data_IF_416222251321
#
_entry.id   IF_416222251321
#
_cell.length_a   1.000
_cell.length_b   1.000
_cell.length_c   1.000
_cell.angle_alpha   90.00
_cell.angle_beta   90.00
_cell.angle_gamma   90.00
#
_symmetry.space_group_name_H-M   'P 1'
#
loop_
_entity.id
_entity.type
_entity.pdbx_description
1 polymer ?
#
# COMPACT_ATOMS: atom_id res chain seq x y z
N UNK A 1 -11.90 45.99 7.55
CA UNK A 1 -12.42 44.68 6.73
C UNK A 1 -13.41 45.88 5.34
N UNK A 2 -14.25 47.22 5.63
CA UNK A 2 -15.36 47.20 4.61
C UNK A 2 -14.43 48.60 3.47
N UNK A 3 -13.05 49.03 3.94
CA UNK A 3 -12.56 49.31 3.63
C UNK A 3 -11.85 48.86 1.93
N UNK A 4 -11.61 47.93 2.06
CA UNK A 4 -10.35 46.99 1.67
C UNK A 4 -11.20 46.21 0.42
N UNK A 5 -12.40 46.00 0.41
CA UNK A 5 -13.17 45.23 -0.48
C UNK A 5 -13.30 45.98 -1.90
N UNK A 6 -13.61 47.59 -1.11
CA UNK A 6 -14.41 48.91 -2.32
C UNK A 6 -13.00 48.81 -3.41
N UNK A 7 -11.92 48.63 -2.89
CA UNK A 7 -10.56 49.38 -3.38
C UNK A 7 -10.68 48.28 -4.72
N UNK A 8 -10.93 46.50 -4.48
CA UNK A 8 -10.50 45.58 -5.47
C UNK A 8 -11.33 45.82 -6.44
N UNK A 9 -13.13 45.90 -5.85
CA UNK A 9 -14.02 46.04 -6.88
C UNK A 9 -13.48 47.26 -8.10
N UNK A 10 -13.23 47.89 -7.38
CA UNK A 10 -12.63 49.53 -8.46
C UNK A 10 -11.34 49.41 -9.85
N UNK A 11 -10.35 48.14 -9.12
CA UNK A 11 -9.68 47.99 -9.83
C UNK A 11 -10.14 46.86 -10.72
N UNK A 12 -11.13 45.67 -10.33
CA UNK A 12 -11.61 44.65 -11.31
C UNK A 12 -12.37 45.65 -12.89
N UNK A 13 -13.48 46.72 -12.40
CA UNK A 13 -13.91 47.52 -13.09
C UNK A 13 -13.07 48.32 -14.25
N UNK A 14 -12.04 48.70 -13.72
CA UNK A 14 -11.33 49.35 -15.19
C UNK A 14 -9.98 48.58 -16.02
N UNK A 15 -10.18 47.43 -15.62
CA UNK A 15 -9.60 46.33 -16.10
C UNK A 15 -10.27 45.95 -17.17
N UNK A 16 -11.62 45.86 -17.08
CA UNK A 16 -13.07 45.33 -18.21
C UNK A 16 -13.12 46.66 -19.14
N UNK A 17 -12.94 47.46 -18.60
CA UNK A 17 -13.33 49.13 -19.56
C UNK A 17 -12.23 48.66 -20.29
N UNK A 18 -11.28 48.97 -20.02
CA UNK A 18 -9.55 49.04 -21.01
C UNK A 18 -9.85 47.77 -22.27
N UNK A 19 -9.98 46.16 -21.91
CA UNK A 19 -10.53 44.96 -22.56
C UNK A 19 -11.33 45.25 -23.42
N UNK A 20 -12.85 45.84 -23.12
CA UNK A 20 -13.48 46.58 -23.62
C UNK A 20 -13.06 47.06 -25.03
N UNK A 21 -12.67 48.46 -24.91
CA UNK A 21 -12.07 49.43 -26.06
C UNK A 21 -11.27 48.79 -27.01
N UNK A 22 -10.66 47.58 -26.06
CA UNK A 22 -9.53 47.14 -27.25
C UNK A 22 -9.70 46.42 -27.92
N UNK A 23 -10.89 45.56 -27.66
CA UNK A 23 -12.05 44.32 -28.68
C UNK A 23 -12.99 45.29 -29.67
N UNK A 24 -13.06 46.71 -29.22
CA UNK A 24 -13.85 47.74 -29.97
C UNK A 24 -13.05 48.23 -31.65
N UNK A 25 -11.42 48.48 -31.03
CA UNK A 25 -10.48 48.66 -31.95
C UNK A 25 -10.17 47.91 -33.01
N UNK A 26 -10.20 46.65 -32.67
CA UNK A 26 -10.11 45.90 -33.60
C UNK A 26 -10.67 45.38 -34.53
N UNK A 27 -12.37 45.16 -33.92
CA UNK A 27 -13.61 44.77 -35.46
C UNK A 27 -13.12 46.07 -36.01
N UNK A 28 -12.98 47.57 -36.51
CA UNK A 28 -13.07 48.35 -37.58
C UNK A 28 -11.74 48.51 -38.43
N UNK A 29 -10.94 47.38 -38.61
CA UNK A 29 -9.95 47.20 -39.50
C UNK A 29 -10.14 45.66 -40.31
N UNK A 30 -11.28 45.22 -40.77
CA UNK A 30 -11.42 44.03 -41.49
C UNK A 30 -11.63 44.71 -43.18
N UNK A 31 -11.18 43.94 -44.13
CA UNK A 31 -11.22 44.75 -45.45
C UNK A 31 -12.59 44.21 -46.09
N UNK A 32 -13.49 44.61 -46.51
CA UNK A 32 -14.75 43.86 -47.79
C UNK A 32 -13.75 43.54 -48.52
N UNK A 33 -13.86 41.89 -48.95
CA UNK A 33 -13.93 41.83 -49.91
C UNK A 33 -14.61 40.60 -49.64
N UNK A 34 -16.23 40.39 -51.00
CA UNK A 34 -17.30 39.85 -51.59
C UNK A 34 -16.98 38.20 -51.72
N UNK A 35 -17.71 37.42 -51.46
CA UNK A 35 -18.00 36.16 -52.51
C UNK A 35 -18.02 34.60 -51.96
N UNK A 36 -16.91 34.25 -50.69
CA UNK A 36 -16.67 33.18 -50.00
C UNK A 36 -17.53 33.10 -48.56
N UNK A 37 -17.42 34.34 -48.16
CA UNK A 37 -17.40 34.76 -46.80
C UNK A 37 -18.73 34.12 -45.61
N UNK A 38 -19.48 33.50 -46.69
CA UNK A 38 -21.07 33.13 -46.06
C UNK A 38 -20.72 31.60 -45.38
N UNK A 39 -20.17 31.02 -46.26
CA UNK A 39 -19.88 29.45 -45.88
C UNK A 39 -18.91 29.32 -45.61
N UNK A 40 -17.80 29.97 -45.05
CA UNK A 40 -17.01 30.30 -44.28
C UNK A 40 -17.49 30.83 -42.57
N UNK A 41 -18.55 31.33 -42.33
CA UNK A 41 -19.26 31.97 -40.98
C UNK A 41 -19.58 31.49 -40.42
N UNK A 42 -20.21 30.52 -41.60
CA UNK A 42 -21.56 28.72 -40.97
C UNK A 42 -20.18 27.79 -40.35
N UNK A 43 -19.17 27.26 -40.62
CA UNK A 43 -17.95 26.52 -40.57
C UNK A 43 -17.70 26.76 -39.57
N UNK A 44 -17.58 28.67 -39.23
CA UNK A 44 -16.14 28.86 -38.27
C UNK A 44 -17.13 28.90 -36.36
N UNK A 45 -18.43 29.11 -37.17
CA UNK A 45 -20.08 29.56 -35.91
C UNK A 45 -20.19 27.72 -35.86
N UNK A 46 -20.31 26.87 -36.45
CA UNK A 46 -20.25 25.31 -36.07
C UNK A 46 -19.38 24.52 -35.79
N UNK A 47 -17.36 25.11 -36.17
CA UNK A 47 -16.71 24.49 -35.48
C UNK A 47 -16.44 25.54 -33.92
N UNK A 48 -17.06 26.77 -33.48
CA UNK A 48 -16.85 27.52 -32.37
C UNK A 48 -17.76 26.86 -31.46
N UNK A 49 -19.22 26.70 -31.72
CA UNK A 49 -20.53 26.02 -31.48
C UNK A 49 -19.86 24.61 -30.56
N UNK A 50 -19.34 23.58 -31.85
CA UNK A 50 -18.85 22.13 -31.48
C UNK A 50 -17.85 22.73 -30.57
N UNK A 51 -16.82 23.75 -30.38
CA UNK A 51 -15.76 23.51 -29.52
C UNK A 51 -15.77 24.12 -28.19
N UNK A 52 -17.48 24.68 -28.20
CA UNK A 52 -17.99 25.41 -26.88
C UNK A 52 -18.73 24.12 -26.22
N UNK A 53 -19.47 23.38 -26.86
CA UNK A 53 -20.51 21.87 -26.60
C UNK A 53 -19.13 20.86 -26.18
N UNK A 54 -18.10 21.34 -26.90
CA UNK A 54 -16.96 20.02 -26.53
C UNK A 54 -16.21 20.27 -25.30
N UNK A 55 -15.69 22.05 -25.05
CA UNK A 55 -15.36 22.11 -23.92
C UNK A 55 -16.76 22.19 -22.46
N UNK A 56 -18.09 22.37 -22.93
CA UNK A 56 -18.57 22.08 -21.60
C UNK A 56 -18.87 20.77 -21.70
N UNK A 57 -18.66 19.81 -22.43
CA UNK A 57 -18.93 18.71 -22.35
C UNK A 57 -17.61 18.11 -21.42
N UNK A 58 -16.49 18.33 -22.10
CA UNK A 58 -14.77 18.73 -21.79
C UNK A 58 -14.51 18.87 -20.20
N UNK A 59 -15.56 19.59 -19.54
CA UNK A 59 -16.01 20.25 -18.19
C UNK A 59 -16.78 19.92 -17.86
N UNK A 60 -17.99 18.84 -18.12
CA UNK A 60 -18.31 18.06 -17.48
C UNK A 60 -18.25 16.87 -17.39
N UNK A 61 -17.12 16.11 -18.05
CA UNK A 61 -16.79 15.30 -17.37
C UNK A 61 -15.63 15.97 -15.59
N UNK A 62 -17.17 16.16 -14.88
CA UNK A 62 -16.58 16.11 -13.54
C UNK A 62 -15.22 15.33 -13.29
N UNK A 63 -13.94 15.65 -13.06
CA UNK A 63 -12.80 14.91 -12.65
C UNK A 63 -13.20 14.06 -11.62
N UNK A 64 -13.30 12.77 -11.74
CA UNK A 64 -12.97 11.94 -10.34
C UNK A 64 -13.02 12.81 -9.17
N UNK A 65 -13.22 13.29 -8.35
CA UNK A 65 -13.35 13.24 -6.96
C UNK A 65 -13.20 11.82 -6.48
N UNK A 66 -11.72 11.91 -5.62
CA UNK A 66 -11.39 10.64 -4.74
C UNK A 66 -12.81 10.57 -4.05
N UNK A 67 -13.07 9.62 -4.18
CA UNK A 67 -14.18 8.69 -3.65
C UNK A 67 -13.62 9.00 -1.67
N UNK A 68 -14.53 8.58 -1.51
CA UNK A 68 -14.07 7.99 -0.08
C UNK A 68 -15.54 8.10 1.03
N UNK A 69 -15.18 7.18 1.81
CA UNK A 69 -16.71 6.93 2.33
C UNK A 69 -16.31 5.50 3.60
N UNK A 70 -16.11 6.52 4.84
CA UNK A 70 -16.66 5.47 5.75
C UNK A 70 -17.94 4.73 5.82
N UNK A 71 -17.64 3.48 5.49
CA UNK A 71 -18.72 1.82 5.54
C UNK A 71 -19.18 1.56 6.85
N UNK A 72 -18.22 1.50 7.67
CA UNK A 72 -18.30 0.45 8.87
C UNK A 72 -17.31 1.12 10.22
N UNK A 73 -17.37 1.56 11.57
CA UNK A 73 -16.45 1.79 12.31
C UNK A 73 -17.25 0.87 13.57
N UNK A 74 -16.24 0.04 14.72
CA UNK A 74 -15.97 -0.95 15.35
C UNK A 74 -15.51 -0.16 16.53
N UNK A 75 -15.87 0.36 17.80
CA UNK A 75 -15.51 0.79 18.65
C UNK A 75 -15.57 -0.85 20.34
N UNK A 76 -14.35 -0.46 21.04
CA UNK A 76 -13.76 -1.49 22.02
C UNK A 76 -14.54 -0.42 23.42
N UNK A 77 -15.40 -0.76 23.56
CA UNK A 77 -16.46 -0.32 25.12
C UNK A 77 -15.04 0.20 26.05
N UNK A 78 -14.24 -1.06 26.10
CA UNK A 78 -13.53 -0.89 27.77
C UNK A 78 -11.94 -0.15 27.14
N UNK A 79 -11.27 0.01 26.53
CA UNK A 79 -10.73 0.54 25.54
C UNK A 79 -10.70 2.08 24.93
N UNK A 80 -11.76 1.99 24.32
CA UNK A 80 -12.11 2.95 23.81
C UNK A 80 -11.51 3.33 22.79
N UNK A 81 -10.75 2.29 22.11
CA UNK A 81 -10.11 2.12 20.56
C UNK A 81 -11.19 2.00 19.66
N UNK A 82 -10.94 2.60 18.11
CA UNK A 82 -11.96 2.44 17.53
C UNK A 82 -11.10 2.13 16.08
N UNK A 83 -12.07 1.19 15.21
CA UNK A 83 -10.98 0.92 13.63
C UNK A 83 -12.35 1.43 12.99
N UNK A 84 -12.34 1.98 11.76
CA UNK A 84 -12.87 2.25 11.06
C UNK A 84 -12.73 1.68 9.45
N UNK A 85 -12.97 1.26 8.86
CA UNK A 85 -13.72 0.69 7.66
C UNK A 85 -13.78 1.47 6.54
N UNK A 86 -12.76 2.06 5.44
CA UNK A 86 -13.23 2.85 4.51
C UNK A 86 -13.10 2.89 3.10
N UNK A 87 -13.90 2.71 2.78
CA UNK A 87 -14.10 2.83 1.37
C UNK A 87 -13.52 3.75 0.34
N UNK A 88 -12.34 3.68 -0.68
CA UNK A 88 -11.92 4.72 -1.26
C UNK A 88 -11.46 4.08 -2.54
N UNK A 89 -11.48 5.64 -3.65
CA UNK A 89 -10.82 5.69 -4.99
C UNK A 89 -9.02 6.08 -4.93
N UNK A 90 -8.23 5.63 -5.73
CA UNK A 90 -7.21 5.87 -6.26
C UNK A 90 -6.82 5.90 -7.49
N UNK A 91 -6.09 6.88 -8.00
CA UNK A 91 -5.44 6.89 -9.85
C UNK A 91 -6.14 7.58 -10.44
N UNK A 92 -7.15 8.53 -9.55
CA UNK A 92 -8.22 9.85 -10.58
C UNK A 92 -9.24 8.77 -10.34
N UNK A 93 -10.27 7.66 -9.44
CA UNK A 93 -11.49 7.19 -9.51
C UNK A 93 -11.11 5.84 -10.28
N UNK A 94 -9.96 5.66 -10.35
CA UNK A 94 -9.84 4.24 -11.47
C UNK A 94 -9.70 2.78 -10.76
N UNK A 95 -9.44 2.60 -9.40
CA UNK A 95 -9.17 1.88 -8.78
C UNK A 95 -9.72 2.23 -7.51
N UNK A 96 -10.18 1.01 -6.92
CA UNK A 96 -11.42 0.72 -5.69
C UNK A 96 -10.52 0.34 -4.59
N UNK A 97 -10.20 0.76 -3.36
CA UNK A 97 -10.00 0.12 -2.29
C UNK A 97 -10.61 0.22 -1.08
N UNK A 98 -10.18 -0.59 -0.10
CA UNK A 98 -10.87 -0.48 1.39
C UNK A 98 -9.77 -0.56 2.33
N UNK A 99 -9.97 0.82 3.03
CA UNK A 99 -8.66 0.39 4.14
C UNK A 99 -9.46 -0.15 5.75
N UNK A 100 -8.43 -0.22 6.64
CA UNK A 100 -8.90 -0.58 7.88
C UNK A 100 -8.11 0.35 8.80
N UNK A 101 -8.18 1.45 9.74
CA UNK A 101 -7.60 2.10 10.66
C UNK A 101 -7.96 2.50 11.86
N UNK A 102 -6.71 2.42 12.55
CA UNK A 102 -7.16 2.57 13.68
C UNK A 102 -7.96 4.14 14.06
N UNK A 103 -9.14 4.34 14.59
CA UNK A 103 -9.28 5.87 14.79
C UNK A 103 -9.79 6.48 15.94
N UNK A 104 -9.00 7.61 16.85
CA UNK A 104 -9.20 8.37 17.91
C UNK A 104 -10.41 9.47 17.92
N UNK A 105 -10.72 9.97 16.64
CA UNK A 105 -11.39 10.99 16.22
C UNK A 105 -12.90 10.07 16.02
N UNK A 106 -14.20 10.90 16.42
CA UNK A 106 -15.37 10.69 16.02
C UNK A 106 -15.55 10.87 14.67
N UNK A 107 -14.88 11.58 14.08
CA UNK A 107 -14.98 11.40 12.19
C UNK A 107 -13.68 11.07 11.89
N UNK A 108 -13.64 10.26 10.77
CA UNK A 108 -12.44 10.05 9.77
C UNK A 108 -12.02 11.51 9.10
N UNK A 109 -10.89 11.85 9.33
CA UNK A 109 -10.10 12.14 8.65
C UNK A 109 -9.14 11.80 7.56
N UNK A 110 -9.35 11.11 6.07
CA UNK A 110 -8.36 10.30 5.62
C UNK A 110 -7.07 10.83 5.09
N UNK A 111 -6.82 12.56 4.39
CA UNK A 111 -6.02 13.27 4.38
C UNK A 111 -4.80 13.05 5.97
N UNK A 112 -5.43 13.02 7.01
CA UNK A 112 -4.42 12.96 8.24
C UNK A 112 -4.30 11.82 8.23
N UNK A 113 -5.10 11.02 8.09
CA UNK A 113 -4.79 8.91 8.19
C UNK A 113 -3.80 8.73 7.48
N UNK A 114 -3.95 8.96 6.08
CA UNK A 114 -3.06 8.72 4.93
C UNK A 114 -1.34 9.20 5.45
N UNK A 115 -1.65 10.44 5.54
CA UNK A 115 -0.08 10.97 6.22
C UNK A 115 0.33 10.02 7.71
N UNK A 116 -0.40 9.30 8.22
CA UNK A 116 0.20 8.93 9.26
C UNK A 116 0.51 7.62 8.69
N UNK A 117 0.20 7.02 7.76
CA UNK A 117 0.19 5.31 7.11
C UNK A 117 0.42 4.39 8.50
N UNK A 118 -0.75 4.67 9.16
CA UNK A 118 -1.07 3.73 9.83
C UNK A 118 -2.49 2.90 9.38
N UNK A 119 -2.13 2.11 9.26
CA UNK A 119 -3.52 1.00 8.51
C UNK A 119 -3.13 -0.13 7.61
N UNK A 120 -3.69 -1.09 7.02
CA UNK A 120 -3.94 -1.96 6.36
C UNK A 120 -4.88 -1.54 4.51
N UNK A 121 -4.38 -1.90 4.20
CA UNK A 121 -5.69 -1.87 2.67
C UNK A 121 -5.86 -3.04 1.71
N UNK A 122 -6.61 -2.77 1.24
CA UNK A 122 -6.99 -4.14 -0.32
C UNK A 122 -7.60 -3.53 -1.25
N UNK A 123 -6.95 -3.47 -2.71
CA UNK A 123 -7.81 -3.20 -3.93
C UNK A 123 -8.74 -3.88 -3.91
N UNK A 124 -9.24 -3.78 -4.35
CA UNK A 124 -11.28 -4.58 -4.49
C UNK A 124 -11.19 -4.82 -6.41
N UNK A 125 -11.79 -5.47 -6.43
CA UNK A 125 -12.24 -6.22 -7.55
C UNK A 125 -13.40 -5.55 -7.84
N UNK A 126 -14.04 -4.68 -8.54
CA UNK A 126 -15.34 -4.18 -8.69
C UNK A 126 -15.87 -4.98 -10.48
N UNK A 127 -17.46 -4.75 -10.29
CA UNK A 127 -18.38 -4.96 -12.24
C UNK A 127 -17.43 -3.82 -12.82
N UNK A 128 -17.78 -4.28 -13.94
CA UNK A 128 -17.26 -3.05 -15.02
C UNK A 128 -18.44 -2.05 -15.08
N UNK A 129 -17.74 -0.96 -15.10
CA UNK A 129 -17.87 0.44 -14.96
C UNK A 129 -18.97 0.86 -13.40
N UNK A 130 -18.15 0.11 -12.78
CA UNK A 130 -18.77 0.82 -11.32
C UNK A 130 -18.34 2.28 -10.54
N UNK A 131 -19.43 3.14 -10.48
CA UNK A 131 -19.18 4.21 -9.99
C UNK A 131 -19.34 4.26 -8.74
N UNK A 132 -19.53 2.98 -7.91
CA UNK A 132 -19.71 3.04 -6.29
C UNK A 132 -19.26 1.87 -5.94
N UNK A 133 -18.66 1.68 -4.44
CA UNK A 133 -18.09 0.66 -4.00
C UNK A 133 -19.04 -0.79 -4.09
N UNK A 134 -20.25 -0.74 -4.59
CA UNK A 134 -21.59 -1.60 -4.28
C UNK A 134 -21.14 -2.90 -4.95
N UNK A 135 -21.03 -4.40 -4.52
CA UNK A 135 -20.63 -5.30 -4.73
C UNK A 135 -19.53 -5.21 -5.57
N UNK A 136 -18.17 -4.72 -5.17
CA UNK A 136 -17.03 -4.49 -5.10
C UNK A 136 -16.48 -5.48 -4.08
N UNK A 137 -15.79 -6.59 -4.07
CA UNK A 137 -14.86 -7.83 -3.32
C UNK A 137 -13.73 -7.59 -3.27
N UNK A 138 -12.83 -7.77 -1.88
CA UNK A 138 -11.45 -7.40 -1.82
C UNK A 138 -10.86 -8.36 -3.20
N UNK A 139 -9.54 -7.96 -3.87
CA UNK A 139 -8.87 -9.03 -4.54
C UNK A 139 -7.47 -9.20 -4.21
N UNK A 140 -7.24 -10.13 -3.49
CA UNK A 140 -6.34 -11.33 -3.04
C UNK A 140 -4.98 -11.49 -3.73
N UNK A 141 -5.53 -11.19 -5.36
CA UNK A 141 -4.55 -11.62 -6.40
C UNK A 141 -3.85 -10.20 -6.26
N UNK A 142 -3.50 -8.87 -6.07
CA UNK A 142 -3.18 -7.70 -6.04
C UNK A 142 -2.70 -7.27 -4.64
N UNK A 143 -1.90 -6.24 -4.95
CA UNK A 143 -1.22 -5.58 -3.80
C UNK A 143 -0.98 -4.42 -4.07
N UNK A 144 -1.15 -2.97 -3.12
CA UNK A 144 -1.05 -1.74 -3.68
C UNK A 144 0.08 -1.48 -2.80
N UNK A 145 0.68 -2.25 -1.90
CA UNK A 145 1.72 -1.21 -1.09
C UNK A 145 3.33 -1.92 -1.53
N UNK A 146 4.47 -1.28 -1.75
CA UNK A 146 5.93 -2.10 -2.16
C UNK A 146 5.93 -2.40 -1.14
N UNK A 147 5.87 -2.37 0.46
CA UNK A 147 6.37 -3.23 1.13
C UNK A 147 5.91 -4.79 1.42
N UNK A 148 4.48 -4.58 1.54
CA UNK A 148 3.99 -5.75 1.18
C UNK A 148 4.05 -6.69 0.06
N UNK A 149 4.54 -6.06 -1.39
CA UNK A 149 5.15 -6.38 -1.96
C UNK A 149 6.11 -7.18 -2.03
N UNK A 150 6.82 -6.52 -1.80
CA UNK A 150 8.37 -6.68 -0.91
C UNK A 150 8.55 -7.95 0.01
N UNK A 151 7.64 -7.91 1.01
CA UNK A 151 7.56 -9.19 2.08
C UNK A 151 7.22 -10.53 1.30
N UNK A 152 6.05 -10.09 0.59
CA UNK A 152 5.43 -11.41 -0.27
C UNK A 152 6.42 -11.96 -1.36
N UNK A 153 7.59 -11.38 -1.71
CA UNK A 153 8.08 -11.65 -2.92
C UNK A 153 9.03 -12.33 -2.38
N UNK A 154 10.07 -11.92 -1.92
CA UNK A 154 11.29 -11.47 -1.33
C UNK A 154 11.14 -13.17 -0.93
N UNK A 155 10.94 -13.83 0.00
CA UNK A 155 11.22 -15.10 0.61
C UNK A 155 10.73 -16.30 -1.25
N UNK A 156 10.43 -15.99 -1.85
CA UNK A 156 10.56 -16.94 -3.40
C UNK A 156 11.63 -16.88 -3.82
N UNK A 157 12.30 -14.93 -4.27
CA UNK A 157 12.92 -14.86 -4.88
C UNK A 157 14.61 -15.00 -4.27
N UNK A 158 14.82 -15.52 -2.66
CA UNK A 158 15.94 -15.97 -2.01
C UNK A 158 16.13 -17.24 -1.80
N UNK A 159 14.90 -18.11 -1.73
CA UNK A 159 14.53 -19.43 -2.22
C UNK A 159 14.13 -20.01 -0.63
N UNK A 160 13.49 -18.99 0.02
CA UNK A 160 13.28 -19.97 1.30
C UNK A 160 11.63 -20.39 0.96
N UNK A 161 10.92 -19.91 -0.01
CA UNK A 161 9.92 -20.57 -0.58
C UNK A 161 9.70 -20.69 -1.95
N UNK A 162 9.52 -22.07 -1.98
CA UNK A 162 9.63 -22.86 -3.64
C UNK A 162 8.07 -21.82 -4.16
N UNK A 163 8.77 -22.21 -5.51
CA UNK A 163 7.60 -21.22 -6.58
C UNK A 163 6.39 -22.46 -6.50
N UNK A 164 5.02 -21.73 -6.76
CA UNK A 164 3.52 -22.39 -6.89
C UNK A 164 3.45 -23.21 -7.21
N UNK A 165 4.39 -23.94 -8.45
CA UNK A 165 4.36 -24.77 -9.29
C UNK A 165 4.82 -26.15 -8.87
N UNK A 166 6.29 -25.65 -7.92
CA UNK A 166 7.00 -26.55 -7.04
C UNK A 166 6.33 -26.89 -5.91
N UNK A 167 5.45 -26.57 -5.36
CA UNK A 167 5.09 -27.11 -4.14
C UNK A 167 3.76 -27.80 -3.99
N UNK A 168 3.75 -28.74 -5.45
CA UNK A 168 3.17 -30.10 -5.26
C UNK A 168 3.54 -31.06 -4.52
N UNK A 169 4.95 -31.03 -4.29
CA UNK A 169 5.69 -32.78 -4.01
C UNK A 169 6.13 -31.62 -2.59
N UNK A 170 5.90 -30.64 -1.61
CA UNK A 170 7.12 -30.40 -0.44
C UNK A 170 5.73 -29.35 0.29
N UNK A 171 4.87 -29.30 1.02
CA UNK A 171 4.36 -28.52 2.25
C UNK A 171 5.14 -27.67 3.06
N UNK A 172 5.35 -26.16 2.70
CA UNK A 172 5.56 -25.18 3.14
C UNK A 172 5.15 -24.61 4.69
N UNK A 173 5.58 -24.27 5.29
CA UNK A 173 4.76 -23.24 6.73
C UNK A 173 5.14 -21.94 6.53
N UNK A 174 4.50 -21.25 6.67
CA UNK A 174 4.55 -19.38 7.11
C UNK A 174 3.72 -19.11 8.24
N UNK A 175 4.50 -18.67 9.14
CA UNK A 175 4.29 -17.59 10.45
C UNK A 175 4.36 -16.49 10.38
N UNK A 176 2.86 -16.11 10.38
CA UNK A 176 2.24 -14.22 10.07
C UNK A 176 2.62 -13.68 11.53
N UNK A 177 3.03 -12.63 11.87
CA UNK A 177 2.78 -12.13 12.94
C UNK A 177 1.89 -10.38 12.86
N UNK A 178 0.69 -10.06 13.43
CA UNK A 178 -0.24 -9.04 12.60
C UNK A 178 -0.43 -9.38 11.26
N UNK A 179 -2.25 -9.58 11.09
CA UNK A 179 -2.60 -10.03 10.52
C UNK A 179 -3.31 -8.25 10.06
N UNK A 180 -3.59 -7.78 10.27
CA UNK A 180 -4.32 -6.31 9.44
C UNK A 180 -5.72 -6.58 8.53
N UNK A 181 -5.71 -6.13 7.73
CA UNK A 181 -6.58 -6.49 6.67
C UNK A 181 -6.68 -7.86 6.00
N UNK A 182 -5.48 -8.54 6.43
CA UNK A 182 -4.87 -9.84 5.72
C UNK A 182 -4.74 -9.61 4.95
N UNK A 183 -3.84 -9.06 4.14
CA UNK A 183 -3.54 -8.09 2.82
C UNK A 183 -2.17 -8.88 2.41
N UNK A 184 -1.10 -9.52 3.27
CA UNK A 184 0.12 -10.07 3.00
C UNK A 184 -0.47 -11.73 2.71
N UNK A 185 -0.86 -12.36 3.78
CA UNK A 185 -1.54 -13.51 3.88
C UNK A 185 -2.51 -14.25 3.12
N UNK A 186 -3.35 -13.50 2.66
CA UNK A 186 -3.88 -14.20 2.00
C UNK A 186 -3.49 -13.62 0.38
N UNK A 187 -2.91 -13.05 -0.06
CA UNK A 187 -2.02 -12.75 -1.38
C UNK A 187 -0.80 -14.16 -1.38
N UNK A 188 -0.24 -14.49 -0.30
CA UNK A 188 0.54 -15.27 -0.29
C UNK A 188 -0.53 -16.77 -0.53
N UNK A 189 -1.66 -16.68 0.48
CA UNK A 189 -2.53 -17.73 0.33
C UNK A 189 -3.13 -18.40 -1.18
N UNK A 190 -3.19 -16.96 -1.75
CA UNK A 190 -3.86 -17.14 -3.11
C UNK A 190 -3.06 -17.10 -4.26
N UNK A 191 -1.99 -16.83 -4.57
CA UNK A 191 -0.39 -17.31 -5.29
C UNK A 191 0.52 -18.78 -4.75
N UNK A 192 -0.19 -19.22 -3.46
CA UNK A 192 0.82 -20.08 -2.76
C UNK A 192 -0.67 -21.09 -2.24
N UNK A 193 -1.55 -21.87 -2.77
CA UNK A 193 -2.22 -22.43 -2.04
C UNK A 193 -2.09 -23.52 -0.85
N UNK A 194 -0.46 -24.44 -1.54
CA UNK A 194 -0.12 -25.09 -0.45
C UNK A 194 0.80 -24.97 0.35
N UNK A 195 0.71 -23.33 0.63
CA UNK A 195 1.17 -22.42 1.60
C UNK A 195 0.72 -22.84 3.08
N UNK A 196 1.20 -23.68 4.29
CA UNK A 196 0.27 -23.93 5.55
C UNK A 196 0.68 -21.94 6.31
N UNK A 197 0.05 -21.41 6.14
CA UNK A 197 0.14 -19.90 7.08
C UNK A 197 -0.88 -20.13 8.33
N UNK A 198 0.15 -19.46 8.86
CA UNK A 198 -0.55 -19.39 10.32
C UNK A 198 -0.62 -18.43 10.89
N UNK A 199 -1.15 -17.41 11.20
CA UNK A 199 -1.30 -16.07 11.59
C UNK A 199 -1.77 -15.79 13.22
N UNK A 200 -0.76 -15.19 13.78
CA UNK A 200 -0.94 -14.69 15.09
C UNK A 200 -1.49 -13.12 15.26
N UNK A 201 -3.01 -12.91 15.11
CA UNK A 201 -3.29 -11.49 15.72
C UNK A 201 -3.71 -11.10 17.14
N UNK A 202 -3.71 -10.35 17.85
CA UNK A 202 -3.66 -9.46 18.96
C UNK A 202 -4.71 -9.06 19.18
N UNK A 203 -5.23 -8.25 18.13
CA UNK A 203 -6.95 -7.85 18.04
C UNK A 203 -7.79 -8.45 17.74
N UNK A 204 -8.86 -9.02 18.54
CA UNK A 204 -10.08 -9.87 17.90
C UNK A 204 -10.78 -8.74 17.10
N UNK A 205 -11.04 -7.35 17.49
CA UNK A 205 -12.07 -6.53 16.84
C UNK A 205 -11.00 -6.68 15.37
N UNK A 206 -9.72 -6.35 14.86
CA UNK A 206 -9.16 -6.81 13.91
C UNK A 206 -9.32 -7.99 13.12
N UNK A 207 -9.41 -9.11 13.81
CA UNK A 207 -10.32 -10.37 13.02
C UNK A 207 -11.09 -10.43 12.65
N UNK A 208 -12.34 -10.14 13.49
CA UNK A 208 -13.46 -10.08 13.04
C UNK A 208 -13.77 -8.98 12.08
N UNK A 209 -12.99 -7.49 12.11
CA UNK A 209 -12.95 -7.31 11.07
C UNK A 209 -12.63 -7.30 9.39
N UNK A 210 -11.70 -8.17 9.65
CA UNK A 210 -10.39 -8.71 8.31
C UNK A 210 -11.49 -9.50 7.69
N UNK A 211 -12.09 -10.40 8.84
CA UNK A 211 -13.03 -11.50 8.30
C UNK A 211 -14.76 -10.91 7.43
N UNK A 212 -15.34 -9.94 8.20
CA UNK A 212 -16.12 -9.29 7.72
C UNK A 212 -16.14 -8.53 6.65
N UNK A 213 -14.49 -7.61 6.12
CA UNK A 213 -14.88 -6.81 5.39
C UNK A 213 -13.59 -6.76 4.57
N UNK A 214 -12.65 -7.47 4.82
CA UNK A 214 -11.62 -7.81 3.42
C UNK A 214 -11.94 -9.42 3.51
N UNK A 215 -12.99 -10.34 3.72
CA UNK A 215 -13.28 -11.70 2.95
C UNK A 215 -12.06 -12.63 3.03
N UNK A 216 -10.88 -12.34 4.22
CA UNK A 216 -10.23 -13.35 4.77
C UNK A 216 -11.09 -14.86 4.40
N UNK A 217 -10.33 -15.98 4.76
CA UNK A 217 -10.61 -17.13 4.78
C UNK A 217 -9.82 -18.19 5.55
N UNK A 218 -10.69 -18.92 6.34
CA UNK A 218 -9.93 -19.90 7.31
C UNK A 218 -10.28 -21.30 6.64
N UNK A 219 -8.91 -22.13 6.29
CA UNK A 219 -9.29 -23.12 5.81
C UNK A 219 -8.07 -24.19 6.16
N UNK A 220 -7.40 -25.17 5.54
CA UNK A 220 -6.58 -26.21 5.52
C UNK A 220 -5.50 -25.84 5.88
N UNK A 221 -5.37 -24.96 4.62
CA UNK A 221 -4.23 -24.11 4.39
C UNK A 221 -3.74 -22.61 5.11
N UNK A 222 -4.66 -21.87 5.59
CA UNK A 222 -4.45 -20.88 6.23
C UNK A 222 -5.41 -20.69 7.58
N UNK A 223 -4.52 -20.47 8.64
CA UNK A 223 -5.26 -20.17 10.03
C UNK A 223 -5.40 -18.99 10.70
N UNK A 224 -5.79 -18.49 11.88
CA UNK A 224 -5.96 -17.26 12.45
C UNK A 224 -5.80 -17.62 13.96
N UNK A 225 -4.83 -17.14 14.83
CA UNK A 225 -5.08 -17.37 16.15
C UNK A 225 -5.19 -15.88 16.74
N UNK A 226 -6.55 -15.72 17.60
CA UNK A 226 -6.35 -14.57 18.39
C UNK A 226 -5.33 -14.85 19.44
N UNK A 227 -4.45 -14.09 19.52
CA UNK A 227 -3.55 -14.39 20.20
C UNK A 227 -1.95 -13.49 20.38
N UNK A 228 -1.31 -13.26 21.24
CA UNK A 228 -0.25 -12.57 20.95
C UNK A 228 0.70 -13.36 19.98
N UNK A 229 1.34 -12.40 19.41
CA UNK A 229 2.41 -12.97 18.74
C UNK A 229 3.85 -13.50 19.74
N UNK A 230 3.89 -13.08 20.51
CA UNK A 230 4.89 -14.00 21.39
C UNK A 230 4.66 -15.13 21.79
N UNK A 231 3.49 -15.36 22.11
CA UNK A 231 2.97 -16.45 22.68
C UNK A 231 2.95 -17.66 21.80
N UNK A 232 2.92 -17.21 20.08
CA UNK A 232 2.88 -18.30 18.93
C UNK A 232 4.42 -17.83 18.96
N UNK A 233 5.39 -17.44 18.59
CA UNK A 233 6.71 -17.64 18.73
C UNK A 233 7.39 -18.92 20.01
N UNK A 234 6.84 -18.37 21.01
CA UNK A 234 7.58 -19.21 22.36
C UNK A 234 6.82 -20.93 22.15
N UNK A 235 5.72 -20.75 21.92
CA UNK A 235 5.09 -22.00 21.66
C UNK A 235 5.62 -22.66 20.42
N UNK A 236 5.75 -22.22 18.99
CA UNK A 236 6.16 -23.05 18.32
C UNK A 236 7.80 -23.56 18.64
N UNK A 237 8.99 -22.48 19.54
CA UNK A 237 9.89 -23.00 19.65
C UNK A 237 9.97 -24.29 20.51
N UNK A 238 9.05 -23.76 21.92
CA UNK A 238 8.82 -25.01 23.00
C UNK A 238 8.38 -26.63 21.82
N UNK A 239 8.04 -26.49 20.92
CA UNK A 239 7.18 -27.51 20.56
C UNK A 239 7.98 -28.07 19.09
N UNK A 240 9.53 -27.20 18.64
CA UNK A 240 10.30 -27.81 17.70
C UNK A 240 9.60 -27.54 16.43
N UNK A 241 8.70 -26.08 16.44
CA UNK A 241 7.98 -25.92 15.19
C UNK A 241 9.29 -25.18 14.00
N UNK A 242 9.18 -25.49 13.10
CA UNK A 242 9.79 -24.77 11.92
C UNK A 242 9.18 -24.11 10.94
N UNK A 243 9.77 -23.02 10.28
CA UNK A 243 9.09 -22.12 9.50
C UNK A 243 9.67 -22.00 7.86
N UNK A 244 9.34 -21.91 6.66
CA UNK A 244 9.82 -21.92 5.59
C UNK A 244 10.26 -19.87 5.92
N UNK A 245 9.07 -19.40 6.42
CA UNK A 245 8.63 -18.01 6.29
C UNK A 245 8.55 -17.78 7.72
N UNK A 246 8.90 -17.03 8.25
CA UNK A 246 8.67 -15.48 9.50
C UNK A 246 8.47 -13.97 9.24
N UNK A 247 7.12 -13.87 9.07
CA UNK A 247 6.84 -12.86 8.62
C UNK A 247 6.27 -11.71 9.89
N UNK A 248 7.31 -10.76 10.27
CA UNK A 248 6.51 -9.74 11.26
C UNK A 248 5.82 -8.25 10.85
N UNK A 249 4.77 -8.20 10.61
CA UNK A 249 4.52 -6.56 10.27
C UNK A 249 3.15 -6.65 11.62
N UNK A 250 3.60 -6.77 13.13
CA UNK A 250 2.69 -6.41 14.01
C UNK A 250 3.67 -4.75 14.65
N UNK A 251 2.26 -3.97 14.18
CA UNK A 251 2.70 -2.72 14.63
C UNK A 251 1.88 -1.91 15.76
N UNK A 252 2.94 -0.56 16.67
CA UNK A 252 2.06 -0.07 17.74
C UNK A 252 1.80 1.29 17.03
N UNK A 253 0.54 1.80 17.55
CA UNK A 253 0.00 3.23 16.98
C UNK A 253 0.46 3.77 18.00
N UNK A 254 0.93 5.31 17.28
CA UNK A 254 1.89 6.41 18.66
C UNK A 254 2.94 6.38 18.39
N UNK A 255 3.37 5.01 18.26
CA UNK A 255 5.15 5.47 18.79
C UNK A 255 5.93 5.50 17.70
N UNK A 256 7.17 6.13 17.97
CA UNK A 256 8.03 6.69 17.23
C UNK A 256 8.30 5.36 15.89
N UNK A 257 8.58 4.63 16.38
CA UNK A 257 8.80 3.65 15.53
C UNK A 257 7.79 2.52 15.45
N UNK A 258 6.86 2.56 14.80
CA UNK A 258 5.30 1.65 14.64
C UNK A 258 5.42 0.68 14.07
N UNK A 259 6.28 0.29 13.32
CA UNK A 259 6.71 -1.31 13.15
C UNK A 259 8.01 -1.18 13.03
N UNK A 260 8.38 -2.67 13.83
CA UNK A 260 7.85 -3.46 14.40
C UNK A 260 7.26 -2.82 15.48
N UNK A 261 6.17 -3.50 16.73
CA UNK A 261 6.39 -3.72 18.29
C UNK A 261 7.43 -3.51 18.62
N UNK A 262 8.24 -2.82 19.68
CA UNK A 262 9.49 -2.90 20.36
C UNK A 262 9.60 -4.27 20.98
N UNK A 263 8.53 -4.86 21.21
CA UNK A 263 9.66 -6.16 21.97
C UNK A 263 9.81 -7.24 21.07
N UNK A 264 9.03 -7.20 20.05
CA UNK A 264 9.71 -8.28 18.98
C UNK A 264 11.41 -8.04 18.06
N UNK A 265 11.48 -6.70 18.54
CA UNK A 265 13.20 -6.18 18.69
C UNK A 265 14.22 -6.46 19.25
N UNK A 266 13.35 -6.82 20.37
CA UNK A 266 14.02 -7.83 21.37
C UNK A 266 15.12 -8.72 21.55
N UNK A 267 16.28 -8.74 22.05
CA UNK A 267 17.60 -9.73 21.22
C UNK A 267 16.95 -11.39 21.81
N UNK A 268 16.03 -11.43 22.76
CA UNK A 268 15.78 -12.88 23.03
C UNK A 268 15.11 -13.47 22.40
N UNK A 269 13.81 -12.30 21.66
CA UNK A 269 12.91 -12.60 20.73
C UNK A 269 13.41 -12.88 19.27
N UNK A 270 14.40 -11.93 18.70
CA UNK A 270 15.52 -12.29 17.74
C UNK A 270 15.32 -13.90 17.43
N UNK A 271 16.65 -14.18 18.68
CA UNK A 271 16.96 -15.52 18.93
C UNK A 271 15.86 -16.66 18.87
N UNK A 272 14.47 -16.43 19.37
CA UNK A 272 13.69 -17.82 19.26
C UNK A 272 13.32 -17.42 17.84
N UNK A 273 12.81 -16.45 17.29
CA UNK A 273 12.59 -16.01 15.48
C UNK A 273 13.28 -16.77 15.00
N UNK A 274 14.49 -16.95 14.82
CA UNK A 274 16.01 -17.38 14.52
C UNK A 274 16.30 -19.11 14.94
N UNK A 275 15.65 -19.49 16.01
CA UNK A 275 15.63 -20.96 16.27
C UNK A 275 14.22 -21.82 15.63
N UNK A 276 13.19 -20.78 15.52
CA UNK A 276 12.03 -21.02 14.59
C UNK A 276 11.88 -21.64 13.21
N UNK A 277 12.97 -21.21 12.61
CA UNK A 277 13.72 -21.09 11.12
C UNK A 277 14.10 -22.40 11.12
N UNK A 278 13.88 -22.62 9.90
CA UNK A 278 14.39 -24.04 9.18
C UNK A 278 15.52 -23.17 8.39
N UNK A 279 16.94 -24.05 8.38
CA UNK A 279 18.10 -23.54 7.98
C UNK A 279 18.06 -22.88 6.37
N UNK A 280 17.17 -23.01 5.93
CA UNK A 280 16.68 -22.42 4.46
C UNK A 280 15.78 -21.76 4.84
N UNK A 281 14.74 -21.08 5.50
CA UNK A 281 14.25 -20.40 5.96
C UNK A 281 14.33 -18.83 6.00
N UNK A 282 13.42 -18.06 6.22
CA UNK A 282 13.62 -16.37 5.96
C UNK A 282 13.03 -15.59 7.06
N UNK A 283 13.31 -14.78 7.83
CA UNK A 283 12.67 -13.80 8.93
C UNK A 283 12.44 -12.87 7.60
N UNK A 284 10.92 -12.03 7.28
CA UNK A 284 10.86 -11.02 6.77
C UNK A 284 9.91 -9.73 8.00
N UNK A 285 10.41 -8.53 7.86
CA UNK A 285 10.13 -8.06 9.14
C UNK A 285 9.79 -6.46 8.52
N UNK A 286 8.64 -5.92 8.57
CA UNK A 286 7.99 -4.31 7.98
C UNK A 286 8.95 -3.38 9.42
N UNK A 287 9.69 -2.37 8.81
CA UNK A 287 10.12 -0.95 9.52
C UNK A 287 9.67 -0.13 9.31
N UNK A 288 8.91 0.34 10.24
CA UNK A 288 7.93 1.71 9.70
C UNK A 288 8.29 2.54 11.19
N UNK A 289 8.26 4.00 10.77
CA UNK A 289 8.54 5.14 11.55
C UNK A 289 7.80 5.72 11.13
N UNK A 290 7.36 7.12 12.00
CA UNK A 290 6.48 7.76 12.05
C UNK A 290 6.91 9.18 11.29
N UNK A 291 7.87 9.62 11.59
CA UNK A 291 8.68 10.68 10.73
C UNK A 291 10.16 10.57 10.18
N UNK A 292 10.21 10.59 8.58
CA UNK A 292 11.16 10.54 8.23
C UNK A 292 13.06 11.17 8.58
N UNK A 293 12.81 11.98 9.60
CA UNK A 293 13.74 12.51 9.85
C UNK A 293 14.49 11.56 11.15
N UNK A 294 14.07 10.53 11.45
CA UNK A 294 14.15 9.59 12.18
C UNK A 294 15.13 8.53 11.57
N UNK A 295 14.85 8.44 10.33
CA UNK A 295 14.71 7.48 9.33
C UNK A 295 15.89 6.54 9.70
N UNK A 296 17.24 7.42 9.42
CA UNK A 296 18.92 6.68 9.73
C UNK A 296 18.56 6.43 10.86
N UNK A 297 18.43 6.79 12.30
CA UNK A 297 18.53 6.64 13.45
C UNK A 297 17.83 4.34 13.80
N UNK A 298 16.74 4.83 12.95
CA UNK A 298 15.84 3.62 13.62
C UNK A 298 16.14 2.37 12.53
N UNK A 299 16.54 3.19 10.94
CA UNK A 299 16.91 1.85 10.47
C UNK A 299 18.58 1.44 10.80
N UNK A 300 19.31 2.33 11.03
CA UNK A 300 20.57 1.94 12.12
C UNK A 300 20.27 0.94 13.38
N UNK A 301 19.47 1.26 13.72
CA UNK A 301 19.27 0.55 14.97
C UNK A 301 18.88 -1.12 15.10
N UNK A 302 18.01 -1.08 13.89
CA UNK A 302 17.06 -2.45 13.39
C UNK A 302 18.47 -3.22 13.07
N UNK A 303 18.84 -2.31 11.71
CA UNK A 303 20.44 -3.37 11.29
C UNK A 303 20.98 -3.72 12.19
N UNK A 304 21.51 -3.21 13.17
CA UNK A 304 22.47 -3.64 13.98
C UNK A 304 21.49 -5.09 14.84
N UNK A 305 20.45 -4.71 14.97
CA UNK A 305 19.55 -5.32 16.34
C UNK A 305 19.33 -7.15 15.45
N UNK A 306 18.82 -6.79 13.79
CA UNK A 306 18.88 -7.94 12.93
C UNK A 306 20.99 -8.57 12.57
N UNK A 307 21.56 -7.90 12.56
CA UNK A 307 22.86 -8.71 11.82
C UNK A 307 23.52 -9.28 13.37
N UNK A 308 23.10 -8.77 14.94
CA UNK A 308 23.65 -9.03 15.97
C UNK A 308 23.26 -10.85 16.09
N UNK A 309 21.27 -10.86 15.56
CA UNK A 309 21.12 -12.39 15.22
C UNK A 309 21.18 -13.23 14.26
N UNK A 310 21.26 -12.52 12.84
CA UNK A 310 21.15 -13.20 11.80
C UNK A 310 22.61 -13.10 10.89
N UNK A 311 23.08 -13.81 10.12
CA UNK A 311 24.34 -13.93 9.91
C UNK A 311 24.00 -12.98 8.48
N UNK A 312 22.98 -12.60 7.88
CA UNK A 312 22.79 -12.46 6.90
C UNK A 312 21.25 -11.51 6.67
N UNK A 313 21.39 -10.39 6.40
CA UNK A 313 19.87 -9.52 6.07
C UNK A 313 20.15 -8.90 4.27
N UNK A 314 18.88 -8.78 3.90
CA UNK A 314 18.79 -7.82 2.55
C UNK A 314 18.01 -6.82 3.15
N UNK A 315 18.26 -5.82 3.23
CA UNK A 315 17.55 -4.58 3.43
C UNK A 315 16.76 -3.47 1.81
N UNK A 316 15.93 -3.53 1.77
CA UNK A 316 14.91 -2.74 0.88
C UNK A 316 14.30 -1.70 1.58
N UNK A 317 14.53 -0.57 0.45
CA UNK A 317 13.75 0.91 1.08
C UNK A 317 13.02 1.73 -0.18
N UNK A 318 12.00 1.91 -0.34
CA UNK A 318 11.01 2.41 -0.96
C UNK A 318 11.05 4.18 -1.17
N UNK A 319 10.84 4.27 -2.26
CA UNK A 319 11.23 6.18 -2.75
C UNK A 319 10.06 6.70 -2.18
N UNK A 320 8.89 6.18 -1.68
CA UNK A 320 7.99 6.51 -1.26
C UNK A 320 7.15 6.38 -0.51
N UNK A 321 7.57 5.82 0.81
CA UNK A 321 7.33 5.22 1.89
C UNK A 321 8.38 5.14 2.87
N UNK A 322 7.98 5.14 4.00
CA UNK A 322 9.00 5.04 5.69
C UNK A 322 9.19 3.57 5.83
N UNK A 323 8.08 2.85 4.76
CA UNK A 323 8.60 1.37 5.24
C UNK A 323 9.85 0.85 4.88
N UNK A 324 10.53 0.59 5.61
CA UNK A 324 11.95 -0.86 5.28
C UNK A 324 11.52 -2.13 5.61
N UNK A 325 12.26 -3.12 4.14
CA UNK A 325 11.94 -4.38 4.72
C UNK A 325 13.12 -5.32 4.83
N UNK A 326 13.15 -5.84 6.26
CA UNK A 326 14.51 -6.70 6.34
C UNK A 326 14.07 -7.95 5.68
N UNK A 327 14.81 -8.76 4.96
CA UNK A 327 14.58 -10.23 4.79
C UNK A 327 16.39 -10.93 5.53
N UNK A 328 16.22 -11.51 6.59
CA UNK A 328 16.72 -11.92 7.09
C UNK A 328 17.19 -13.53 6.80
N UNK A 329 18.33 -14.33 7.34
CA UNK A 329 18.32 -15.69 6.98
C UNK A 329 19.05 -16.34 8.23
N UNK A 330 18.67 -17.67 8.13
CA UNK A 330 19.28 -18.67 9.20
C UNK A 330 20.09 -18.94 8.96
N UNK A 331 20.90 -19.19 8.11
CA UNK A 331 22.36 -19.80 7.57
C UNK A 331 23.21 -18.55 6.77
N UNK A 332 24.23 -18.89 7.04
CA UNK A 332 25.19 -17.79 6.16
C UNK A 332 25.16 -18.11 4.71
N UNK A 333 24.28 -17.71 4.03
CA UNK A 333 24.80 -17.72 2.56
C UNK A 333 26.34 -17.60 1.82
N UNK A 334 27.40 -18.70 1.40
CA UNK A 334 28.21 -18.51 1.34
C UNK A 334 28.14 -17.63 -0.31
N UNK A 335 28.71 -16.25 0.41
CA UNK A 335 28.60 -15.40 -1.37
C UNK A 335 30.07 -14.96 -1.47
N UNK A 336 31.38 -15.71 -1.31
CA UNK A 336 32.21 -15.41 -1.57
C UNK A 336 32.97 -15.32 -2.49
N UNK A 337 33.54 -14.11 -2.86
CA UNK A 337 33.60 -13.94 -4.54
C UNK A 337 32.51 -13.73 -5.72
N UNK A 338 31.08 -13.74 -5.00
CA UNK A 338 30.07 -13.83 -6.27
C UNK A 338 28.83 -12.91 -5.86
N UNK A 339 29.27 -11.90 -5.11
CA UNK A 339 27.96 -11.04 -3.97
C UNK A 339 27.35 -10.86 -5.79
N UNK A 340 28.33 -9.74 -6.39
CA UNK A 340 27.48 -8.74 -8.03
C UNK A 340 26.62 -10.04 -8.80
N UNK A 341 27.40 -11.32 -8.71
CA UNK A 341 26.51 -12.59 -9.73
C UNK A 341 25.04 -12.82 -8.75
N UNK A 342 25.54 -13.38 -7.46
CA UNK A 342 24.23 -13.55 -6.63
C UNK A 342 22.90 -12.08 -6.56
N UNK A 343 23.57 -11.08 -6.06
CA UNK A 343 22.59 -10.08 -6.58
C UNK A 343 21.79 -9.55 -8.00
N UNK A 344 22.43 -9.91 -9.23
CA UNK A 344 22.06 -9.71 -10.28
C UNK A 344 21.04 -11.29 -11.02
N UNK A 345 21.15 -12.35 -10.00
CA UNK A 345 20.40 -13.22 -10.39
C UNK A 345 19.17 -13.32 -9.41
N UNK A 346 19.24 -12.60 -7.85
CA UNK A 346 18.01 -12.38 -7.27
C UNK A 346 17.33 -11.46 -7.81
N UNK A 347 17.58 -10.34 -8.70
CA UNK A 347 17.23 -8.84 -9.27
C UNK A 347 16.84 -9.52 -10.41
N UNK A 348 16.99 -10.78 -11.11
CA UNK A 348 16.10 -11.02 -12.49
C UNK A 348 15.46 -12.02 -11.39
N UNK A 349 15.47 -12.76 -10.98
CA UNK A 349 14.27 -13.18 -10.70
C UNK A 349 13.12 -12.71 -9.77
N UNK A 350 13.76 -12.05 -9.14
CA UNK A 350 12.47 -11.05 -8.47
C UNK A 350 11.28 -10.40 -9.99
N UNK A 351 12.21 -9.96 -10.45
CA UNK A 351 11.56 -9.10 -11.63
C UNK A 351 10.76 -10.63 -12.52
N UNK A 352 11.39 -11.41 -12.76
CA UNK A 352 10.22 -12.44 -13.32
C UNK A 352 9.05 -12.69 -12.22
N UNK A 353 9.47 -13.18 -11.29
CA UNK A 353 8.22 -13.44 -10.52
C UNK A 353 7.52 -11.74 -10.05
N UNK A 354 7.98 -10.99 -10.30
CA UNK A 354 7.28 -9.68 -9.88
C UNK A 354 6.18 -9.30 -10.78
N UNK A 355 6.40 -10.04 -11.93
CA UNK A 355 5.27 -9.51 -13.27
C UNK A 355 4.66 -11.02 -13.25
N UNK A 356 4.73 -12.22 -12.40
CA UNK A 356 4.21 -13.19 -12.58
C UNK A 356 3.28 -13.28 -11.78
N UNK A 357 3.67 -12.68 -10.47
CA UNK A 357 2.38 -12.64 -9.70
C UNK A 357 1.83 -11.09 -9.71
N UNK A 358 2.07 -10.22 -10.90
CA UNK A 358 1.41 -8.78 -10.84
C UNK A 358 1.26 -7.90 -10.25
N UNK A 359 2.81 -7.76 -9.70
CA UNK A 359 2.94 -6.49 -8.47
C UNK A 359 4.46 -5.95 -9.10
N UNK A 360 5.09 -5.65 -10.38
CA UNK A 360 6.27 -5.30 -11.28
C UNK A 360 6.22 -4.01 -10.92
N UNK A 361 4.88 -3.46 -11.20
CA UNK A 361 4.60 -1.76 -10.86
C UNK A 361 5.17 -1.52 -9.58
N UNK A 362 4.65 -2.08 -8.68
CA UNK A 362 5.02 -1.78 -7.19
C UNK A 362 6.25 -1.49 -7.23
N UNK A 363 7.06 -2.85 -7.66
CA UNK A 363 8.71 -2.82 -7.32
C UNK A 363 9.39 -2.00 -8.19
N UNK A 364 8.92 -1.17 -8.60
CA UNK A 364 9.74 -0.02 -9.62
C UNK A 364 11.02 0.69 -9.27
N UNK A 365 10.36 1.50 -7.90
CA UNK A 365 10.84 2.62 -7.27
C UNK A 365 11.55 1.99 -5.54
N UNK A 366 12.49 1.36 -5.76
CA UNK A 366 13.04 1.09 -4.53
C UNK A 366 14.83 0.95 -4.65
N UNK A 367 15.15 0.87 -3.83
CA UNK A 367 16.96 0.59 -3.53
C UNK A 367 17.29 -0.66 -2.22
N UNK A 368 17.88 -1.59 -2.92
CA UNK A 368 18.52 -3.04 -2.05
C UNK A 368 19.49 -2.89 -1.51
N UNK A 369 20.06 -3.52 -0.22
CA UNK A 369 21.76 -2.75 0.23
C UNK A 369 21.76 -4.44 1.09
#
# INVERSE_FOLDING_TARGET
>A
MKEYEASSVRQRAKIEERDGKRAKANAQKAPKNSGNNLQIGWIVCFVLFTFTIGILMYQSRETPTNYQKEVNRECDEETGQCIAIVDYTRDFGKTWHRGIFYVNETTFDFEKMYEKKVGAEAILKCPANADAPEGCVPDHGRLSWPYVATMAIMPFVVGALHHPTQMQQRTQSALVIGMGGGTLDMFLHTKTPNLNITIYELDPMVVQMADKWFGTVEDSTRRTIVEDGIFGIEKAAENGEQFDLVALDACEMFSELICPVSVFSDEKILQKIKAILKPTGAFAVNVLMQDEKQEDKYVAEQKRKLLNTFPICLHTSFVRELAHVFVCFHTKINVSGKHAKLSKEWEKKREELAKEFGIDELLTQYRIS
#
